data_IF_547011963770
#
_entry.id   IF_547011963770
#
_cell.length_a   1.000
_cell.length_b   1.000
_cell.length_c   1.000
_cell.angle_alpha   90.00
_cell.angle_beta   90.00
_cell.angle_gamma   90.00
#
_symmetry.space_group_name_H-M   'P 1'
#
loop_
_entity.id
_entity.type
_entity.pdbx_description
1 polymer ?
#
# COMPACT_ATOMS: atom_id res chain seq x y z
N UNK A 1 -13.57 12.84 3.17
CA UNK A 1 -11.91 12.94 3.01
C UNK A 1 -11.72 12.02 1.87
N UNK A 2 -11.24 12.27 0.87
CA UNK A 2 -10.64 11.81 0.17
C UNK A 2 -9.30 10.43 0.27
N UNK A 3 -8.64 11.28 1.08
CA UNK A 3 -7.00 10.62 1.20
C UNK A 3 -7.44 9.68 2.33
N UNK A 4 -8.75 9.24 3.46
CA UNK A 4 -8.87 8.45 4.33
C UNK A 4 -9.71 7.22 3.60
N UNK A 5 -10.42 7.64 2.29
CA UNK A 5 -11.12 6.81 1.52
C UNK A 5 -10.08 5.78 0.78
N UNK A 6 -9.01 6.15 -0.02
CA UNK A 6 -7.86 5.56 -0.40
C UNK A 6 -7.43 4.80 0.73
N UNK A 7 -6.78 5.19 1.60
CA UNK A 7 -5.94 4.59 2.88
C UNK A 7 -7.08 3.13 2.81
N UNK A 8 -8.23 3.77 3.33
CA UNK A 8 -9.29 2.59 3.56
C UNK A 8 -8.98 1.20 2.58
N UNK A 9 -8.99 1.72 1.63
CA UNK A 9 -9.33 0.55 0.29
C UNK A 9 -8.25 0.13 0.26
N UNK A 10 -6.62 0.64 0.51
CA UNK A 10 -5.39 0.40 0.51
C UNK A 10 -5.12 -0.62 1.95
N UNK A 11 -5.73 -0.71 3.09
CA UNK A 11 -6.09 -0.96 4.13
C UNK A 11 -6.80 -2.41 3.97
N UNK A 12 -7.85 -2.36 3.51
CA UNK A 12 -9.04 -4.00 3.15
C UNK A 12 -7.68 -4.80 1.99
N UNK A 13 -6.85 -4.11 1.02
CA UNK A 13 -6.49 -5.41 0.11
C UNK A 13 -5.55 -5.71 1.24
N UNK A 14 -4.60 -5.44 1.98
CA UNK A 14 -3.64 -5.16 2.69
C UNK A 14 -4.07 -6.71 3.83
N UNK A 15 -5.10 -6.60 4.48
CA UNK A 15 -5.91 -7.11 5.37
C UNK A 15 -6.00 -8.78 4.67
N UNK A 16 -6.83 -8.23 3.46
CA UNK A 16 -6.85 -9.55 2.69
C UNK A 16 -5.96 -10.44 2.79
N UNK A 17 -4.38 -9.89 1.81
CA UNK A 17 -3.51 -10.75 1.62
C UNK A 17 -2.67 -11.08 2.83
N UNK A 18 -2.67 -10.27 3.87
CA UNK A 18 -2.14 -10.69 5.28
C UNK A 18 -2.66 -11.95 5.79
N UNK A 19 -4.19 -12.71 5.56
CA UNK A 19 -4.55 -13.40 6.31
C UNK A 19 -4.70 -13.41 7.76
N UNK A 20 -4.78 -11.90 8.57
CA UNK A 20 -4.11 -12.09 9.98
C UNK A 20 -2.74 -12.16 10.35
N UNK A 21 -1.62 -12.00 9.47
CA UNK A 21 -0.54 -11.87 9.74
C UNK A 21 0.10 -10.20 10.00
N UNK A 22 1.04 -9.74 10.50
CA UNK A 22 1.54 -8.19 10.47
C UNK A 22 2.34 -8.17 9.26
N UNK A 23 1.35 -7.25 8.18
CA UNK A 23 2.37 -6.68 7.21
C UNK A 23 3.58 -5.46 7.53
N UNK A 24 4.72 -5.71 7.20
CA UNK A 24 5.58 -4.88 7.26
C UNK A 24 5.59 -3.68 6.46
N UNK A 25 5.73 -3.80 5.06
CA UNK A 25 5.63 -2.70 4.13
C UNK A 25 4.89 -3.07 3.09
N UNK A 26 4.18 -2.12 2.29
CA UNK A 26 3.10 -2.04 1.36
C UNK A 26 4.06 -1.41 0.32
N UNK A 27 4.13 -1.38 -0.98
CA UNK A 27 4.64 -0.75 -2.33
C UNK A 27 3.25 -0.42 -2.86
N UNK A 28 2.88 1.18 -2.91
CA UNK A 28 2.14 1.47 -3.54
C UNK A 28 2.68 2.81 -4.70
N UNK A 29 1.64 2.64 -6.11
CA UNK A 29 1.75 3.31 -7.05
C UNK A 29 0.47 4.13 -6.56
N UNK A 30 0.70 5.95 -6.75
CA UNK A 30 -0.14 6.64 -6.47
C UNK A 30 -0.17 8.14 -7.86
N UNK A 31 -1.63 7.57 -8.88
CA UNK A 31 -1.51 9.05 -9.74
C UNK A 31 -1.66 9.79 -9.19
N UNK A 32 -0.78 10.96 -9.83
CA UNK A 32 -0.90 12.25 -9.80
C UNK A 32 -2.36 12.99 -9.24
N UNK A 33 -3.08 12.67 -9.99
CA UNK A 33 -4.53 12.99 -9.89
C UNK A 33 -5.20 12.37 -8.63
N UNK A 34 -4.81 11.50 -7.81
CA UNK A 34 -5.15 11.55 -6.67
C UNK A 34 -4.86 12.41 -5.44
N UNK A 35 -4.22 13.52 -5.93
CA UNK A 35 -3.55 14.66 -4.81
C UNK A 35 -3.18 14.19 -3.68
N UNK A 36 -2.09 12.81 -3.44
CA UNK A 36 -1.42 12.65 -2.09
C UNK A 36 -0.07 12.46 -2.55
N UNK A 37 0.82 12.59 -1.14
CA UNK A 37 1.91 12.35 -1.19
C UNK A 37 2.27 11.11 -0.28
N UNK A 38 3.46 10.97 0.05
CA UNK A 38 4.37 9.88 0.59
C UNK A 38 3.33 9.95 2.18
N UNK A 39 3.75 11.20 2.80
CA UNK A 39 3.16 11.52 3.90
C UNK A 39 2.11 11.20 4.67
N UNK A 40 1.08 12.28 3.49
CA UNK A 40 0.00 12.10 3.13
C UNK A 40 -1.01 11.10 3.58
N UNK A 41 -0.61 10.24 2.88
CA UNK A 41 -1.42 8.65 2.72
C UNK A 41 -0.49 7.79 3.64
N UNK A 42 0.10 7.63 3.86
CA UNK A 42 1.36 6.98 5.54
C UNK A 42 0.34 7.61 6.40
N UNK A 43 0.05 8.82 6.84
CA UNK A 43 -0.65 8.75 7.88
C UNK A 43 -1.89 8.77 7.79
N UNK A 44 -2.76 8.89 6.78
CA UNK A 44 -4.33 8.41 6.87
C UNK A 44 -4.26 6.82 6.63
N UNK A 45 -2.89 6.47 6.42
CA UNK A 45 -3.13 4.40 7.03
C UNK A 45 -2.98 4.45 8.17
N UNK A 46 -1.93 4.68 8.98
CA UNK A 46 -2.07 5.15 10.26
C UNK A 46 -3.27 5.23 11.21
N UNK A 47 -4.15 6.12 10.31
CA UNK A 47 -5.32 6.10 11.30
C UNK A 47 -6.15 5.04 11.15
N UNK A 48 -6.61 4.74 10.24
CA UNK A 48 -7.66 3.65 9.76
C UNK A 48 -7.07 2.39 9.74
N UNK A 49 -5.96 1.77 10.45
CA UNK A 49 -5.17 0.80 10.12
C UNK A 49 -5.01 0.73 11.68
N UNK A 50 -5.28 1.55 13.04
CA UNK A 50 -5.02 1.42 14.35
C UNK A 50 -5.15 0.40 14.63
N UNK A 51 -6.60 -0.27 15.01
CA UNK A 51 -7.12 -1.48 15.60
C UNK A 51 -6.75 -3.05 14.81
N UNK A 52 -5.78 -2.94 13.95
CA UNK A 52 -5.88 -4.19 13.06
C UNK A 52 -3.89 -4.62 13.09
N UNK A 53 -4.06 -5.72 12.74
CA UNK A 53 -2.51 -6.58 11.89
C UNK A 53 -1.71 -5.60 11.42
N UNK A 54 -2.13 -4.30 10.87
CA UNK A 54 -1.57 -3.44 10.16
C UNK A 54 -1.59 -1.80 10.70
N UNK A 55 -1.24 -2.09 11.80
CA UNK A 55 -1.30 -0.92 12.27
C UNK A 55 0.40 -0.14 12.53
N UNK A 56 1.47 -0.90 12.50
CA UNK A 56 2.96 -0.85 12.35
C UNK A 56 3.65 -0.73 10.93
N UNK A 57 2.34 -1.00 9.78
CA UNK A 57 2.32 -1.00 8.47
C UNK A 57 3.10 -0.12 7.76
N UNK A 58 4.60 0.19 7.35
CA UNK A 58 4.77 1.35 6.29
C UNK A 58 4.54 1.21 4.70
N UNK A 59 3.62 2.45 4.01
CA UNK A 59 3.46 2.64 2.84
C UNK A 59 4.59 3.05 1.96
N UNK A 60 4.97 2.65 0.68
CA UNK A 60 6.33 3.05 0.36
C UNK A 60 5.08 3.46 -1.17
N UNK A 61 5.44 5.01 -0.86
CA UNK A 61 4.15 5.57 -2.29
C UNK A 61 4.85 5.97 -3.32
N UNK A 62 5.36 5.70 -4.52
CA UNK A 62 6.11 6.18 -5.59
C UNK A 62 4.62 6.77 -6.45
N UNK A 63 4.60 7.68 -6.76
CA UNK A 63 3.72 9.11 -7.62
C UNK A 63 4.16 8.63 -9.20
N UNK A 64 3.30 8.55 -9.51
CA UNK A 64 3.04 7.78 -11.52
C UNK A 64 1.99 9.10 -11.97
N UNK A 65 1.74 8.95 -13.37
CA UNK A 65 0.84 10.28 -14.44
C UNK A 65 -0.57 9.27 -14.02
N UNK A 66 -1.29 10.65 -13.76
CA UNK A 66 -2.48 9.92 -14.25
C UNK A 66 -3.31 10.16 -13.18
N UNK A 67 -4.74 8.64 -12.57
CA UNK A 67 -5.66 8.61 -11.61
C UNK A 67 -5.35 7.29 -11.47
N UNK A 68 -4.45 6.03 -11.66
CA UNK A 68 -4.22 4.70 -11.16
C UNK A 68 -3.88 4.77 -9.49
N UNK A 69 -4.66 3.85 -8.68
CA UNK A 69 -4.30 3.49 -7.49
C UNK A 69 -3.78 2.15 -7.43
N UNK A 70 -2.41 1.40 -6.90
CA UNK A 70 -1.89 0.21 -7.54
C UNK A 70 -1.28 0.03 -6.12
N UNK A 71 -1.73 -1.42 -5.68
CA UNK A 71 -1.03 -2.03 -4.65
C UNK A 71 0.17 -2.71 -5.42
N UNK A 72 1.61 -2.87 -5.37
CA UNK A 72 2.40 -3.70 -6.08
C UNK A 72 2.71 -4.78 -5.36
N UNK A 73 3.08 -4.44 -4.20
CA UNK A 73 3.64 -6.22 -3.03
C UNK A 73 3.36 -5.43 -1.54
N UNK A 74 3.27 -6.64 -1.09
CA UNK A 74 2.95 -6.30 0.46
C UNK A 74 4.28 -7.35 1.17
N UNK A 75 5.10 -6.52 1.95
CA UNK A 75 5.90 -7.79 2.74
C UNK A 75 4.86 -8.16 3.64
N UNK A 76 5.23 -9.54 3.73
CA UNK A 76 4.57 -10.28 5.27
C UNK A 76 6.15 -10.93 5.41
N UNK A 77 6.02 -12.26 6.51
CA UNK A 77 6.93 -12.58 7.62
C UNK A 77 7.63 -14.17 6.69
N UNK A 78 7.29 -14.34 5.33
CA UNK A 78 7.60 -15.53 4.81
C UNK A 78 7.44 -14.59 3.42
N UNK A 79 8.02 -13.28 3.27
CA UNK A 79 8.73 -12.74 2.28
C UNK A 79 7.71 -11.62 1.47
N UNK A 80 8.10 -11.42 0.35
CA UNK A 80 7.18 -10.42 -0.57
C UNK A 80 6.06 -11.11 -1.22
N UNK A 81 4.98 -10.46 -1.65
CA UNK A 81 3.58 -10.96 -2.15
C UNK A 81 3.60 -9.86 -2.92
N UNK A 82 3.63 -10.31 -4.15
CA UNK A 82 3.47 -9.30 -5.70
C UNK A 82 1.95 -8.96 -5.81
N UNK A 83 1.37 -7.87 -6.77
CA UNK A 83 0.27 -8.04 -7.63
C UNK A 83 0.69 -9.07 -8.53
N UNK A 84 -0.49 -10.43 -9.20
CA UNK A 84 -0.28 -11.62 -10.07
C UNK A 84 0.34 -10.10 -11.61
N UNK A 85 -0.59 -9.31 -12.14
CA UNK A 85 -0.28 -8.77 -12.96
C UNK A 85 1.09 -7.31 -13.31
N UNK A 86 2.14 -7.75 -11.99
CA UNK A 86 3.08 -6.71 -12.11
C UNK A 86 4.01 -7.98 -13.04
N UNK A 87 4.38 -7.47 -14.21
CA UNK A 87 5.87 -7.53 -14.25
C UNK A 87 6.83 -7.39 -14.16
N UNK A 88 7.80 -7.85 -13.63
CA UNK A 88 8.83 -7.57 -12.71
C UNK A 88 9.88 -7.28 -13.47
N UNK A 89 9.98 -5.84 -14.09
CA UNK A 89 11.06 -5.23 -14.87
C UNK A 89 12.35 -4.79 -13.65
N UNK A 90 11.97 -5.43 -12.38
CA UNK A 90 13.17 -5.09 -11.49
C UNK A 90 13.90 -6.98 -11.18
N UNK A 91 14.44 -7.14 -12.12
CA UNK A 91 15.33 -8.44 -11.70
C UNK A 91 16.20 -7.54 -12.30
N UNK A 92 16.87 -6.85 -12.10
CA UNK A 92 18.31 -5.87 -12.69
C UNK A 92 19.22 -5.61 -11.00
N UNK A 93 19.98 -6.87 -11.13
CA UNK A 93 21.65 -6.61 -10.64
C UNK A 93 21.60 -6.74 -9.10
#
# INVERSE_FOLDING_TARGET
>A
MHEVALAQGILDVVLDVAGGREPRTVRVRAGELQSVTQDSLQFCFEMVAQDTPAAATRLEVEIIPGDALLIDAIELDDGWHFRPDLVNDEVAT
#
